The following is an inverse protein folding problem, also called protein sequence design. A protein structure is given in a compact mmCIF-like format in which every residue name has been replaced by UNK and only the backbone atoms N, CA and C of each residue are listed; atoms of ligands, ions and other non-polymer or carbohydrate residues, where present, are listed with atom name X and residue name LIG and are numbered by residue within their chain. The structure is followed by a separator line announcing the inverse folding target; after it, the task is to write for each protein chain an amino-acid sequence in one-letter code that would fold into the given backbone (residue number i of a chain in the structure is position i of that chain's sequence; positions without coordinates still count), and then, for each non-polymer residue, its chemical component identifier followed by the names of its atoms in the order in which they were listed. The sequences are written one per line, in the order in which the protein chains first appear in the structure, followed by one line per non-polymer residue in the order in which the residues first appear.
data_IF_486973604000
#
_entry.id   IF_486973604000
#
_cell.length_a   1.000
_cell.length_b   1.000
_cell.length_c   1.000
_cell.angle_alpha   90.00
_cell.angle_beta   90.00
_cell.angle_gamma   90.00
#
_symmetry.space_group_name_H-M   'P 1'
#
loop_
_entity.id
_entity.type
_entity.pdbx_description
1 polymer ?
#
# COMPACT_ATOMS: atom_id res chain seq x y z
N UNK A 1 17.07 9.59 36.76
CA UNK A 1 16.61 8.59 36.37
C UNK A 1 15.89 8.06 34.90
N UNK A 2 14.79 9.47 34.63
CA UNK A 2 13.75 9.29 33.80
C UNK A 2 14.41 9.75 32.24
N UNK A 3 15.12 10.11 31.75
CA UNK A 3 14.56 11.25 30.25
C UNK A 3 14.82 10.67 29.32
N UNK A 4 15.94 9.15 29.11
CA UNK A 4 16.39 8.15 28.31
C UNK A 4 15.28 7.43 27.63
N UNK A 5 14.50 7.12 28.53
CA UNK A 5 13.30 6.20 28.19
C UNK A 5 12.74 7.05 27.12
N UNK A 6 11.58 8.31 27.34
CA UNK A 6 11.05 9.11 26.89
C UNK A 6 11.55 9.49 25.70
N UNK A 7 12.82 10.08 25.56
CA UNK A 7 13.34 10.65 24.33
C UNK A 7 12.83 9.89 23.30
N UNK A 8 13.75 8.36 23.94
CA UNK A 8 14.15 6.90 22.47
C UNK A 8 12.25 6.70 22.14
N UNK A 9 11.44 7.04 22.54
CA UNK A 9 10.03 6.10 22.42
C UNK A 9 9.00 7.38 22.08
N UNK A 10 9.28 8.46 22.38
CA UNK A 10 8.30 9.10 21.75
C UNK A 10 8.98 9.67 20.53
N UNK A 11 10.09 10.19 20.38
CA UNK A 11 11.03 10.42 19.09
C UNK A 11 10.82 9.16 17.47
N UNK A 12 10.81 8.12 18.32
CA UNK A 12 10.42 7.04 17.45
C UNK A 12 9.04 7.19 16.58
N UNK A 13 8.16 7.74 17.49
CA UNK A 13 6.67 7.86 17.11
C UNK A 13 6.86 9.11 16.33
N UNK A 14 7.29 10.14 17.02
CA UNK A 14 7.18 11.33 15.92
C UNK A 14 7.91 11.06 14.41
N UNK A 15 8.86 10.45 14.53
CA UNK A 15 9.89 10.06 13.10
C UNK A 15 9.04 9.02 12.60
N UNK A 16 8.19 7.91 12.84
CA UNK A 16 7.41 7.34 12.14
C UNK A 16 6.08 8.20 11.58
N UNK A 17 5.33 8.61 12.11
CA UNK A 17 4.73 10.21 11.88
C UNK A 17 5.17 11.34 10.84
N UNK A 18 6.44 11.73 10.74
CA UNK A 18 6.97 12.31 9.78
C UNK A 18 6.91 11.80 8.49
N UNK A 19 7.43 10.51 8.93
CA UNK A 19 8.06 9.73 7.31
C UNK A 19 6.19 9.08 6.84
N UNK A 20 5.63 8.95 7.35
CA UNK A 20 3.75 8.76 7.10
C UNK A 20 3.64 9.92 6.67
N UNK A 21 3.76 11.57 7.16
CA UNK A 21 3.39 12.85 6.35
C UNK A 21 3.85 12.61 5.09
N UNK A 22 5.06 12.22 4.38
CA UNK A 22 5.86 12.10 3.69
C UNK A 22 4.88 11.45 2.49
N UNK A 23 5.12 10.14 2.83
CA UNK A 23 4.29 9.11 2.01
C UNK A 23 2.32 9.29 1.70
N UNK A 24 2.24 10.38 2.68
CA UNK A 24 1.13 11.30 2.29
C UNK A 24 1.32 12.03 1.20
N UNK A 25 2.27 12.81 0.83
CA UNK A 25 2.58 13.65 0.29
C UNK A 25 2.49 12.64 -1.44
N UNK A 26 2.91 11.45 -1.29
CA UNK A 26 3.02 10.23 -2.40
C UNK A 26 2.01 9.80 -2.50
N UNK A 27 0.89 9.69 -1.63
CA UNK A 27 -0.67 9.67 -1.83
C UNK A 27 -0.93 10.79 -2.69
N UNK A 28 -0.87 11.70 -2.22
CA UNK A 28 -1.99 13.55 -2.89
C UNK A 28 -1.20 13.57 -4.57
N UNK A 29 0.18 12.92 -5.12
CA UNK A 29 0.69 12.84 -6.01
C UNK A 29 0.28 12.14 -7.01
N UNK A 30 0.25 10.97 -6.51
CA UNK A 30 -0.54 9.86 -6.69
C UNK A 30 -2.00 9.53 -7.33
N UNK A 31 -2.65 10.53 -6.00
CA UNK A 31 -4.47 10.63 -6.26
C UNK A 31 -4.73 11.85 -8.01
N UNK A 32 -3.55 12.75 -7.64
CA UNK A 32 -3.77 14.04 -8.82
C UNK A 32 -3.44 13.47 -9.93
N UNK A 33 -2.58 12.53 -10.12
CA UNK A 33 -2.11 11.75 -11.39
C UNK A 33 -3.46 10.90 -12.04
N UNK A 34 -4.12 10.20 -11.30
CA UNK A 34 -5.13 9.16 -11.25
C UNK A 34 -5.82 10.02 -11.89
N UNK A 35 -6.63 10.95 -11.16
CA UNK A 35 -7.64 12.06 -11.82
C UNK A 35 -7.28 12.91 -12.99
N UNK A 36 -5.80 13.18 -13.12
CA UNK A 36 -5.66 13.54 -14.85
C UNK A 36 -5.84 12.71 -16.10
N UNK A 37 -5.51 10.79 -15.61
CA UNK A 37 -4.88 10.50 -16.29
C UNK A 37 -6.36 9.71 -17.17
N UNK A 38 -6.87 9.43 -15.96
CA UNK A 38 -8.03 8.41 -15.81
C UNK A 38 -9.70 9.37 -15.81
N UNK A 39 -9.55 9.78 -16.87
CA UNK A 39 -10.81 10.79 -16.75
C UNK A 39 -12.60 9.79 -17.30
N UNK A 40 -11.94 8.58 -18.17
CA UNK A 40 -12.81 7.83 -18.72
C UNK A 40 -12.95 6.61 -17.82
N UNK A 41 -12.55 6.36 -16.75
CA UNK A 41 -12.17 4.94 -16.21
C UNK A 41 -13.67 5.04 -15.19
N UNK A 42 -14.20 3.96 -14.89
CA UNK A 42 -15.58 3.50 -14.40
C UNK A 42 -15.69 4.58 -12.90
N UNK A 43 -16.96 5.17 -12.61
CA UNK A 43 -17.21 5.91 -11.30
C UNK A 43 -17.02 5.19 -10.12
N UNK A 44 -16.43 3.60 -10.30
CA UNK A 44 -16.48 3.12 -8.78
C UNK A 44 -15.18 3.36 -8.70
N UNK A 45 -14.19 3.38 -9.24
CA UNK A 45 -12.59 3.45 -9.06
C UNK A 45 -12.35 4.92 -8.99
N UNK A 46 -12.87 5.82 -9.48
CA UNK A 46 -12.72 7.07 -8.94
C UNK A 46 -13.08 7.57 -7.47
N UNK A 47 -14.64 6.92 -7.46
CA UNK A 47 -14.77 7.21 -5.73
C UNK A 47 -13.69 6.81 -4.74
N UNK A 48 -13.43 5.19 -5.43
CA UNK A 48 -12.27 4.43 -4.18
C UNK A 48 -11.37 5.50 -4.14
N UNK A 49 -10.67 6.07 -5.62
CA UNK A 49 -9.69 6.89 -4.83
C UNK A 49 -10.06 8.08 -4.29
N UNK A 50 -11.07 8.58 -4.36
CA UNK A 50 -11.40 10.16 -3.52
C UNK A 50 -11.79 9.61 -2.43
N UNK A 51 -12.24 8.32 -1.75
CA UNK A 51 -12.39 7.95 -0.67
C UNK A 51 -11.35 7.66 0.49
N UNK A 52 -10.18 7.03 -0.41
CA UNK A 52 -8.98 6.43 0.47
C UNK A 52 -8.24 7.62 0.13
N UNK A 53 -8.46 8.54 -0.54
CA UNK A 53 -7.62 10.03 -0.29
C UNK A 53 -8.25 10.91 1.03
N UNK A 54 -9.73 10.83 1.32
CA UNK A 54 -9.83 11.42 2.36
C UNK A 54 -9.68 10.68 3.69
N UNK A 55 -9.58 9.39 3.40
CA UNK A 55 -9.45 8.54 5.02
C UNK A 55 -7.87 8.89 4.75
N UNK A 56 -6.86 8.80 3.94
CA UNK A 56 -5.91 9.27 4.38
C UNK A 56 -5.21 10.61 5.12
N UNK A 57 -6.11 11.28 4.97
CA UNK A 57 -6.02 12.76 5.19
C UNK A 57 -6.35 12.70 6.44
N UNK A 58 -7.84 12.51 6.73
CA UNK A 58 -8.25 12.15 8.36
C UNK A 58 -7.20 11.31 9.16
N UNK A 59 -6.41 10.06 8.44
CA UNK A 59 -5.37 9.21 9.62
C UNK A 59 -4.33 10.40 9.76
N UNK A 60 -3.57 11.70 8.83
CA UNK A 60 -2.87 12.35 9.02
C UNK A 60 -3.07 13.51 10.34
N UNK A 61 -4.13 13.88 9.89
CA UNK A 61 -4.79 14.78 10.83
C UNK A 61 -5.19 14.19 12.32
N UNK A 62 -5.54 13.32 12.59
CA UNK A 62 -5.76 12.54 13.72
C UNK A 62 -4.05 12.10 14.25
N UNK A 63 -3.35 11.46 13.83
CA UNK A 63 -2.02 11.17 14.01
C UNK A 63 -1.22 12.32 14.29
N UNK A 64 -1.41 13.40 13.44
CA UNK A 64 -0.93 14.70 13.59
C UNK A 64 -0.96 15.07 15.28
N UNK A 65 -2.46 15.08 15.50
CA UNK A 65 -3.01 15.89 16.92
C UNK A 65 -2.43 14.93 18.10
N UNK A 66 -2.24 13.14 17.66
CA UNK A 66 -1.59 12.38 18.61
C UNK A 66 -0.48 12.81 19.00
N UNK A 67 0.50 12.53 18.36
CA UNK A 67 1.65 13.58 18.14
C UNK A 67 1.75 14.86 19.05
N UNK A 68 1.18 16.06 18.80
CA UNK A 68 0.80 17.00 19.20
C UNK A 68 0.30 17.55 20.93
N UNK A 69 -0.28 16.24 21.26
CA UNK A 69 -0.52 16.20 22.33
C UNK A 69 -0.19 15.34 23.62
N UNK A 70 0.55 14.30 22.74
CA UNK A 70 2.12 13.52 23.74
C UNK A 70 3.54 14.60 23.59
N UNK A 71 3.40 14.60 22.48
CA UNK A 71 5.03 15.52 22.40
C UNK A 71 5.00 17.12 23.24
N UNK A 72 4.09 17.54 22.62
CA UNK A 72 3.39 19.09 23.03
C UNK A 72 3.52 19.22 24.53
N UNK A 73 1.97 18.68 24.63
CA UNK A 73 0.98 19.50 26.07
C UNK A 73 1.01 18.44 26.63
N UNK A 74 1.70 17.21 26.94
CA UNK A 74 1.99 16.57 27.79
C UNK A 74 3.46 15.83 27.80
N UNK A 75 4.59 17.08 27.51
CA UNK A 75 5.97 16.90 27.54
C UNK A 75 6.46 16.62 28.67
N UNK A 76 7.07 15.36 29.40
CA UNK A 76 7.08 15.00 30.45
C UNK A 76 6.17 14.57 31.38
N UNK A 77 5.02 14.35 31.33
CA UNK A 77 4.02 13.70 32.22
C UNK A 77 4.11 12.28 31.89
N UNK A 78 4.84 10.80 32.16
CA UNK A 78 4.72 9.96 32.10
C UNK A 78 3.48 9.22 32.77
N UNK A 79 2.69 9.96 33.44
CA UNK A 79 1.51 9.52 34.08
C UNK A 79 0.70 9.23 33.24
N UNK A 80 0.74 10.40 32.19
CA UNK A 80 -0.82 10.82 31.37
C UNK A 80 -0.11 9.16 30.62
N UNK A 81 0.67 8.83 30.16
CA UNK A 81 0.93 7.89 29.11
C UNK A 81 0.67 6.75 29.82
N UNK A 82 0.97 5.75 30.61
CA UNK A 82 0.54 5.13 31.28
C UNK A 82 -0.80 4.79 32.43
N UNK A 83 -1.60 5.79 33.15
CA UNK A 83 -2.29 6.41 34.25
C UNK A 83 -3.70 6.66 33.53
N UNK A 84 -3.67 7.71 32.49
CA UNK A 84 -4.79 8.57 31.70
C UNK A 84 -5.60 7.54 30.60
N UNK A 85 -6.64 7.49 30.16
CA UNK A 85 -7.23 7.24 28.99
C UNK A 85 -6.44 7.55 28.05
N UNK A 86 -6.06 6.61 27.21
CA UNK A 86 -5.89 6.77 25.58
C UNK A 86 -6.82 7.66 25.00
N UNK A 87 -5.62 8.55 24.80
CA UNK A 87 -6.68 9.76 23.60
C UNK A 87 -7.12 9.30 22.64
N UNK A 88 -8.49 9.80 22.59
CA UNK A 88 -9.31 9.63 21.57
C UNK A 88 -9.34 9.38 19.83
N UNK A 89 -7.98 10.42 20.17
CA UNK A 89 -7.17 10.30 18.78
C UNK A 89 -6.66 8.93 18.17
N UNK A 90 -5.96 8.79 19.20
CA UNK A 90 -5.04 7.36 19.27
C UNK A 90 -5.60 5.92 19.15
N UNK A 91 -7.17 5.72 19.38
CA UNK A 91 -8.24 5.04 19.26
C UNK A 91 -9.02 5.13 18.23
N UNK A 92 -9.10 6.66 17.33
CA UNK A 92 -10.11 6.76 16.07
C UNK A 92 -8.60 6.56 14.81
N UNK A 93 -7.18 6.60 15.23
CA UNK A 93 -6.45 6.36 14.14
C UNK A 93 -6.26 4.60 14.05
N UNK A 94 -6.56 4.03 15.08
CA UNK A 94 -7.03 2.35 14.75
C UNK A 94 -7.99 1.97 13.92
N UNK A 95 -8.52 2.78 14.49
CA UNK A 95 -9.66 2.94 13.41
C UNK A 95 -9.99 3.15 11.89
N UNK A 96 -9.47 3.91 11.87
CA UNK A 96 -9.22 3.80 10.42
C UNK A 96 -7.99 3.33 9.71
N UNK A 97 -6.93 2.93 10.37
CA UNK A 97 -5.97 1.47 10.06
C UNK A 97 -6.56 0.58 9.26
N UNK A 98 -7.87 0.09 10.50
CA UNK A 98 -8.80 -0.97 10.19
C UNK A 98 -9.30 -0.98 9.12
N UNK A 99 -10.14 0.17 8.96
CA UNK A 99 -11.36 0.74 7.38
C UNK A 99 -10.15 0.66 6.73
N UNK A 100 -9.07 1.30 6.40
CA UNK A 100 -7.86 1.39 5.33
C UNK A 100 -7.39 -0.19 4.58
N UNK A 101 -7.47 -1.18 5.72
CA UNK A 101 -7.01 -2.22 5.48
C UNK A 101 -8.50 -2.76 4.81
N UNK A 102 -9.31 -2.89 5.22
CA UNK A 102 -10.85 -3.64 4.95
C UNK A 102 -10.78 -3.17 3.17
N UNK A 103 -10.67 -1.88 2.85
CA UNK A 103 -10.46 -1.35 2.08
C UNK A 103 -10.11 -1.76 0.83
N UNK A 104 -8.86 -1.43 1.25
CA UNK A 104 -7.53 -1.58 0.33
C UNK A 104 -7.72 -3.53 0.41
N UNK A 105 -8.48 -4.43 0.85
CA UNK A 105 -8.24 -5.80 0.65
C UNK A 105 -10.09 -6.08 0.27
N UNK A 106 -10.96 -5.44 0.16
CA UNK A 106 -12.14 -5.40 -1.27
C UNK A 106 -11.83 -4.90 -2.16
N UNK A 107 -10.62 -3.78 -2.54
CA UNK A 107 -10.64 -3.70 -4.16
C UNK A 107 -9.49 -4.87 -4.53
N UNK A 108 -8.46 -6.00 -3.80
CA UNK A 108 -8.19 -6.77 -4.11
C UNK A 108 -8.92 -7.98 -4.63
N UNK A 109 -10.17 -8.31 -3.56
CA UNK A 109 -11.08 -9.08 -4.27
C UNK A 109 -11.76 -9.21 -4.93
N UNK A 110 -12.46 -8.13 -5.22
CA UNK A 110 -12.97 -7.09 -6.35
C UNK A 110 -12.06 -7.20 -7.73
N UNK A 111 -10.57 -7.28 -8.07
CA UNK A 111 -10.02 -7.16 -8.58
C UNK A 111 -9.59 -8.74 -8.83
N UNK A 112 -9.50 -9.63 -8.22
CA UNK A 112 -9.46 -11.16 -8.41
C UNK A 112 -10.84 -12.04 -8.57
N UNK A 113 -11.67 -11.48 -7.96
CA UNK A 113 -13.40 -11.57 -8.82
C UNK A 113 -13.44 -11.58 -10.55
N UNK A 114 -13.25 -10.60 -10.89
CA UNK A 114 -13.26 -10.21 -12.27
C UNK A 114 -12.53 -10.54 -12.92
N UNK A 115 -11.09 -11.30 -12.66
CA UNK A 115 -9.91 -12.71 -12.90
C UNK A 115 -10.92 -13.84 -12.92
N UNK A 116 -11.14 -14.17 -11.71
CA UNK A 116 -10.97 -15.09 -11.66
C UNK A 116 -12.10 -16.26 -12.14
N UNK A 117 -13.13 -15.43 -12.60
CA UNK A 117 -14.65 -15.80 -12.70
C UNK A 117 -14.18 -16.35 -14.47
N UNK A 118 -13.34 -15.95 -15.15
CA UNK A 118 -13.16 -16.89 -16.49
C UNK A 118 -12.17 -17.66 -16.12
N UNK A 119 -11.53 -17.94 -14.92
CA UNK A 119 -10.76 -19.08 -15.37
C UNK A 119 -10.78 -20.60 -14.13
N UNK A 120 -11.18 -19.94 -13.07
CA UNK A 120 -11.83 -21.10 -11.68
C UNK A 120 -12.75 -20.38 -10.90
N UNK A 121 -14.06 -20.74 -10.37
CA UNK A 121 -15.02 -20.15 -9.49
C UNK A 121 -14.59 -20.32 -8.04
N UNK A 122 -13.54 -21.47 -7.77
CA UNK A 122 -13.86 -21.55 -6.43
C UNK A 122 -12.48 -20.47 -5.53
N UNK A 123 -11.26 -20.01 -6.66
CA UNK A 123 -10.37 -18.95 -6.04
C UNK A 123 -10.95 -17.85 -5.66
N UNK A 124 -12.34 -17.16 -6.22
CA UNK A 124 -12.47 -16.02 -5.51
C UNK A 124 -13.39 -16.29 -4.51
N UNK A 125 -13.93 -17.12 -4.27
CA UNK A 125 -14.87 -18.02 -3.00
C UNK A 125 -13.83 -17.86 -1.59
N UNK A 126 -12.81 -18.53 -1.81
CA UNK A 126 -11.68 -18.82 -0.86
C UNK A 126 -10.93 -17.21 -0.80
N UNK A 127 -11.12 -16.47 -1.64
CA UNK A 127 -10.16 -15.07 -1.20
C UNK A 127 -10.77 -13.97 -0.70
N UNK A 128 -12.18 -14.29 -0.93
CA UNK A 128 -13.55 -13.88 -0.20
C UNK A 128 -13.39 -13.58 1.05
N UNK A 129 -13.78 -15.14 1.50
CA UNK A 129 -13.44 -15.69 2.82
C UNK A 129 -12.33 -15.75 3.92
N UNK A 130 -11.23 -15.31 3.03
CA UNK A 130 -9.86 -15.13 3.91
C UNK A 130 -9.90 -13.19 4.18
N UNK A 131 -10.38 -12.69 3.22
CA UNK A 131 -10.52 -11.28 3.07
C UNK A 131 -11.35 -11.20 4.20
N UNK A 132 -12.44 -11.64 4.35
CA UNK A 132 -13.48 -11.90 5.53
C UNK A 132 -12.92 -12.04 6.92
N UNK A 133 -12.85 -12.62 7.17
CA UNK A 133 -11.65 -13.77 7.98
C UNK A 133 -10.66 -12.38 8.72
N UNK A 134 -10.29 -11.98 7.84
CA UNK A 134 -9.23 -10.81 8.53
C UNK A 134 -9.65 -8.90 9.00
N UNK A 135 -10.99 -9.29 7.86
CA UNK A 135 -11.61 -8.17 8.35
C UNK A 135 -12.62 -8.18 9.86
N UNK A 136 -12.84 -9.48 10.44
CA UNK A 136 -13.27 -9.90 11.53
C UNK A 136 -12.31 -9.59 12.26
N UNK A 137 -11.29 -10.16 12.08
CA UNK A 137 -10.68 -9.59 13.50
C UNK A 137 -9.91 -8.28 13.46
N UNK A 138 -9.61 -7.47 12.68
CA UNK A 138 -9.84 -5.60 12.75
C UNK A 138 -11.14 -5.35 13.46
N UNK A 139 -12.47 -6.33 13.25
CA UNK A 139 -13.19 -5.51 13.80
C UNK A 139 -13.13 -5.98 15.46
N UNK A 140 -12.91 -6.65 15.59
CA UNK A 140 -12.87 -7.61 17.03
C UNK A 140 -11.43 -6.43 17.59
N UNK A 141 -10.61 -6.40 16.79
CA UNK A 141 -9.63 -5.32 17.70
C UNK A 141 -10.17 -3.79 18.27
N UNK A 142 -11.08 -3.35 16.83
CA UNK A 142 -11.72 -2.09 17.14
C UNK A 142 -12.69 -1.80 18.71
N UNK A 143 -13.33 -3.57 18.65
CA UNK A 143 -14.41 -3.25 19.92
C UNK A 143 -13.18 -3.37 21.33
N UNK A 144 -12.25 -3.82 21.51
CA UNK A 144 -11.49 -4.49 22.21
C UNK A 144 -10.45 -3.21 22.66
N UNK A 145 -10.03 -2.07 21.59
CA UNK A 145 -9.27 -0.82 22.16
C UNK A 145 -10.63 -0.04 22.44
N UNK A 146 -11.78 -0.37 22.34
CA UNK A 146 -12.76 0.83 23.04
C UNK A 146 -13.49 -0.14 24.34
N UNK A 147 -13.26 -1.02 24.46
CA UNK A 147 -13.47 -1.74 25.94
C UNK A 147 -12.60 -1.38 27.02
N UNK A 148 -11.24 -0.73 26.16
CA UNK A 148 -9.66 -0.27 27.64
C UNK A 148 -10.26 0.36 28.20
N UNK A 149 -10.51 0.99 28.87
CA UNK A 149 -10.35 1.92 29.32
C UNK A 149 -9.05 2.57 29.77
N UNK A 150 -7.83 1.66 30.11
CA UNK A 150 -6.43 2.02 30.79
C UNK A 150 -5.31 0.32 30.43
N UNK A 151 -4.11 0.88 30.05
CA UNK A 151 -3.41 -0.08 30.17
C UNK A 151 -2.63 -1.53 30.23
N UNK A 152 -3.63 -1.05 32.07
CA UNK A 152 -3.52 -2.19 32.79
C UNK A 152 -3.98 -3.64 32.31
N UNK A 153 -5.36 -3.49 31.21
CA UNK A 153 -6.31 -4.64 30.71
C UNK A 153 -5.44 -5.25 29.75
N UNK A 154 -3.78 -5.37 29.89
CA UNK A 154 -2.71 -5.65 28.69
C UNK A 154 -2.89 -7.17 28.25
N UNK A 155 -3.22 -8.07 29.05
CA UNK A 155 -3.71 -8.91 27.91
C UNK A 155 -4.74 -9.35 26.81
N UNK A 156 -5.67 -8.51 27.20
CA UNK A 156 -6.85 -8.62 26.29
C UNK A 156 -6.52 -7.86 24.37
N UNK A 157 -5.67 -6.86 24.76
CA UNK A 157 -5.46 -6.10 23.80
C UNK A 157 -4.30 -6.38 23.17
N UNK A 158 -3.17 -7.17 24.04
CA UNK A 158 -1.98 -8.16 23.32
C UNK A 158 -2.57 -9.46 22.11
N UNK A 159 -3.57 -9.85 22.51
CA UNK A 159 -4.03 -11.36 22.27
C UNK A 159 -5.06 -10.39 20.63
N UNK A 160 -6.01 -9.40 20.92
CA UNK A 160 -6.40 -8.74 19.86
C UNK A 160 -5.55 -8.28 18.94
N UNK A 161 -4.14 -8.03 18.87
CA UNK A 161 -3.44 -7.17 18.19
C UNK A 161 -2.72 -8.56 17.57
N UNK A 162 -1.87 -9.50 18.45
CA UNK A 162 -1.18 -10.32 17.86
C UNK A 162 -2.39 -11.18 17.15
N UNK A 163 -3.57 -11.26 17.06
CA UNK A 163 -4.61 -12.21 16.33
C UNK A 163 -4.89 -11.25 14.82
N UNK A 164 -4.64 -9.68 14.51
CA UNK A 164 -4.45 -8.94 13.62
C UNK A 164 -3.47 -9.42 12.49
N UNK A 165 -2.47 -8.96 13.10
CA UNK A 165 -1.13 -9.34 12.32
C UNK A 165 -0.96 -10.43 12.03
N UNK A 166 -1.10 -11.80 12.74
CA UNK A 166 -1.17 -12.73 11.89
C UNK A 166 -2.03 -13.18 11.03
N UNK A 167 -3.35 -12.83 11.02
CA UNK A 167 -4.37 -13.12 10.55
C UNK A 167 -4.22 -12.30 8.79
N UNK A 168 -3.45 -10.69 9.33
CA UNK A 168 -3.16 -10.26 8.07
C UNK A 168 -1.95 -10.91 7.28
N UNK A 169 -0.46 -11.10 7.60
CA UNK A 169 -0.20 -12.32 6.84
C UNK A 169 -0.34 -13.11 6.53
N UNK A 170 -1.05 -14.01 7.15
CA UNK A 170 -1.55 -15.35 6.08
C UNK A 170 -2.79 -15.02 5.21
N UNK A 171 -3.16 -13.76 5.53
CA UNK A 171 -4.21 -13.56 4.00
C UNK A 171 -3.45 -12.66 3.04
N UNK A 172 -2.42 -12.16 3.55
CA UNK A 172 -1.75 -11.54 2.36
C UNK A 172 -1.09 -12.40 1.51
N UNK A 173 -0.14 -13.60 2.35
CA UNK A 173 0.40 -14.70 1.48
C UNK A 173 -0.73 -15.66 0.76
N UNK A 174 -1.71 -15.63 1.43
CA UNK A 174 -2.84 -16.82 0.88
C UNK A 174 -3.42 -15.86 -0.55
N UNK A 175 -3.36 -14.93 -0.21
CA UNK A 175 -3.80 -13.58 -1.46
C UNK A 175 -3.05 -13.72 -2.61
N UNK A 176 -1.95 -13.36 -2.27
CA UNK A 176 -0.72 -13.31 -3.09
C UNK A 176 -0.20 -15.15 -4.05
N UNK A 177 -0.52 -15.58 -3.07
CA UNK A 177 -0.57 -16.99 -3.59
C UNK A 177 -0.99 -17.76 -4.83
N UNK A 178 -2.56 -17.33 -4.33
CA UNK A 178 -3.54 -17.48 -5.30
C UNK A 178 -3.83 -16.46 -6.50
N UNK A 179 -3.30 -15.47 -6.54
CA UNK A 179 -2.68 -14.83 -7.56
C UNK A 179 -1.63 -15.38 -8.61
N UNK A 180 -1.03 -15.98 -8.01
CA UNK A 180 0.59 -16.75 -8.88
C UNK A 180 -0.23 -17.85 -9.42
N UNK A 181 -1.56 -18.50 -8.84
CA UNK A 181 -1.64 -19.63 -9.35
C UNK A 181 -2.62 -19.05 -10.41
N UNK A 182 -3.53 -18.27 -10.33
CA UNK A 182 -4.23 -18.01 -11.51
C UNK A 182 -3.54 -17.16 -12.58
N UNK A 183 -2.72 -16.68 -12.28
CA UNK A 183 -1.59 -16.23 -13.70
C UNK A 183 -1.26 -17.73 -14.09
N UNK A 184 -0.72 -18.38 -13.34
CA UNK A 184 0.29 -19.75 -14.51
C UNK A 184 -1.02 -20.29 -15.38
N UNK A 185 -2.17 -20.54 -14.51
CA UNK A 185 -3.37 -21.05 -15.01
C UNK A 185 -3.60 -20.06 -16.73
N UNK A 186 -3.88 -19.06 -16.06
CA UNK A 186 -4.27 -18.08 -17.18
C UNK A 186 -3.81 -17.76 -18.13
N UNK A 187 -1.92 -17.97 -18.00
CA UNK A 187 -0.94 -17.95 -19.21
C UNK A 187 -1.00 -19.46 -19.99
N UNK A 188 -1.48 -20.11 -19.90
CA UNK A 188 -1.75 -21.61 -20.57
C UNK A 188 -3.40 -21.75 -20.91
N UNK A 189 -3.94 -20.82 -20.65
CA UNK A 189 -5.38 -21.05 -21.48
C UNK A 189 -5.45 -20.26 -22.44
N UNK A 190 -5.11 -18.96 -22.62
CA UNK A 190 -5.50 -17.78 -22.90
C UNK A 190 -5.22 -17.76 -24.21
N UNK A 191 -6.02 -17.45 -25.55
CA UNK A 191 -6.19 -17.03 -26.66
C UNK A 191 -5.72 -15.70 -27.46
N UNK A 192 -6.40 -14.55 -26.21
CA UNK A 192 -5.73 -13.05 -26.48
C UNK A 192 -4.56 -12.50 -25.89
N UNK A 193 -3.54 -12.34 -26.58
CA UNK A 193 -1.79 -12.06 -25.93
C UNK A 193 -2.09 -10.36 -25.24
N UNK A 194 -2.41 -9.76 -25.06
CA UNK A 194 -2.21 -8.18 -24.78
C UNK A 194 -2.97 -8.16 -23.46
N UNK A 195 -4.22 -8.63 -23.68
CA UNK A 195 -4.76 -8.64 -22.17
C UNK A 195 -4.01 -9.60 -21.30
N UNK A 196 -3.17 -10.46 -21.48
CA UNK A 196 -2.98 -11.39 -20.64
C UNK A 196 -1.27 -10.45 -19.81
N UNK A 197 -0.71 -9.72 -20.92
CA UNK A 197 0.57 -9.00 -20.69
C UNK A 197 -0.19 -8.07 -19.46
N UNK A 198 -1.13 -7.26 -19.92
CA UNK A 198 -1.51 -6.21 -18.83
C UNK A 198 -2.38 -6.43 -17.41
N UNK A 199 -2.69 -7.83 -17.76
CA UNK A 199 -2.74 -8.83 -16.22
C UNK A 199 -1.55 -9.13 -15.31
N UNK A 200 -0.70 -9.85 -16.56
CA UNK A 200 0.10 -10.52 -15.38
C UNK A 200 1.44 -9.51 -15.00
N UNK A 201 1.49 -8.12 -15.32
CA UNK A 201 2.11 -7.06 -14.60
C UNK A 201 1.54 -6.29 -13.43
N UNK A 202 0.06 -6.42 -13.42
CA UNK A 202 -0.66 -5.75 -11.98
C UNK A 202 -1.28 -7.10 -11.19
N UNK A 203 -0.62 -8.20 -11.92
CA UNK A 203 -0.40 -9.46 -10.62
C UNK A 203 1.38 -9.54 -9.86
N UNK A 204 2.07 -9.35 -10.61
CA UNK A 204 3.41 -8.98 -10.23
C UNK A 204 3.35 -8.11 -9.33
N UNK A 205 2.94 -6.83 -9.68
CA UNK A 205 2.82 -5.64 -8.48
C UNK A 205 1.94 -6.09 -6.99
N UNK A 206 0.60 -6.55 -7.43
CA UNK A 206 0.21 -7.17 -6.42
C UNK A 206 0.78 -8.15 -5.61
N UNK A 207 1.21 -8.85 -5.89
CA UNK A 207 2.22 -9.88 -5.50
C UNK A 207 3.63 -9.23 -4.83
N UNK A 208 4.19 -7.82 -5.50
CA UNK A 208 4.85 -7.36 -4.80
C UNK A 208 4.94 -6.50 -3.73
N UNK A 209 3.66 -6.49 -3.33
CA UNK A 209 2.87 -5.37 -2.96
C UNK A 209 2.67 -6.41 -1.10
N UNK A 210 2.15 -7.06 -1.69
CA UNK A 210 1.63 -8.71 -0.80
C UNK A 210 2.63 -8.97 0.26
N UNK A 211 4.18 -9.50 -0.57
CA UNK A 211 5.26 -9.49 0.39
C UNK A 211 5.66 -8.01 0.91
N UNK A 212 6.15 -7.14 0.86
CA UNK A 212 6.27 -6.01 1.46
C UNK A 212 5.23 -5.73 2.62
N UNK A 213 4.13 -6.08 2.30
CA UNK A 213 2.91 -5.43 3.38
C UNK A 213 3.12 -6.92 4.51
N UNK A 214 3.03 -8.00 4.18
CA UNK A 214 3.48 -8.93 4.71
C UNK A 214 5.33 -8.95 6.03
N UNK A 215 6.20 -8.33 5.37
CA UNK A 215 7.51 -8.10 5.72
C UNK A 215 6.72 -7.06 6.84
N UNK A 216 6.06 -6.28 6.32
CA UNK A 216 5.94 -5.00 7.43
C UNK A 216 4.95 -5.54 8.82
N UNK A 217 4.18 -6.32 8.56
CA UNK A 217 3.13 -6.62 9.16
C UNK A 217 4.07 -7.48 10.47
N UNK A 218 4.82 -8.23 9.82
CA UNK A 218 6.39 -9.56 10.63
C UNK A 218 6.99 -8.25 11.82
N UNK A 219 7.59 -6.90 11.16
CA UNK A 219 7.85 -6.23 11.86
C UNK A 219 7.37 -5.46 12.56
N UNK A 220 6.01 -5.12 12.97
CA UNK A 220 5.26 -4.57 13.41
C UNK A 220 4.83 -5.66 14.73
N UNK A 221 4.81 -6.64 14.25
CA UNK A 221 4.19 -7.75 15.15
C UNK A 221 5.54 -8.19 16.36
N UNK A 222 6.73 -8.22 15.73
CA UNK A 222 8.17 -8.43 16.50
C UNK A 222 8.24 -7.41 17.04
N UNK A 223 8.17 -5.91 17.04
CA UNK A 223 8.76 -5.11 17.75
C UNK A 223 7.34 -4.71 18.94
N UNK A 224 6.43 -5.29 18.39
CA UNK A 224 5.45 -5.25 19.40
C UNK A 224 5.93 -6.40 20.68
N UNK A 225 6.12 -7.29 20.40
CA UNK A 225 6.63 -8.79 21.58
C UNK A 225 7.94 -8.15 22.23
N UNK A 226 8.76 -7.83 21.36
CA UNK A 226 10.21 -7.34 22.18
C UNK A 226 9.47 -5.89 22.75
N UNK A 227 9.57 -5.00 22.43
CA UNK A 227 9.08 -3.82 23.28
C UNK A 227 7.94 -3.13 24.18
N UNK A 228 7.50 -4.15 24.83
CA UNK A 228 5.45 -3.83 24.98
C UNK A 228 5.62 -2.94 25.51
N UNK A 229 6.13 -2.32 26.15
CA UNK A 229 5.98 -0.97 27.10
C UNK A 229 6.69 0.25 26.49
N UNK A 230 7.28 -0.05 25.07
CA UNK A 230 7.62 1.18 24.40
C UNK A 230 6.82 1.76 22.85
N UNK A 231 6.33 2.69 22.98
CA UNK A 231 5.66 3.30 21.52
C UNK A 231 6.48 3.39 20.22
N UNK A 232 7.42 2.68 19.82
CA UNK A 232 8.33 2.14 19.10
C UNK A 232 7.29 1.47 17.78
N UNK A 233 6.37 0.15 18.38
CA UNK A 233 5.88 0.10 17.57
C UNK A 233 4.76 0.90 16.74
N UNK A 234 3.98 1.93 17.69
CA UNK A 234 3.08 2.79 17.14
C UNK A 234 4.00 3.91 15.75
N UNK A 235 5.08 4.23 15.86
CA UNK A 235 5.86 4.80 15.03
C UNK A 235 5.59 4.22 13.09
N UNK A 236 6.06 2.42 13.89
CA UNK A 236 5.89 1.65 12.56
C UNK A 236 4.31 1.60 12.17
N UNK A 237 3.63 1.43 12.97
CA UNK A 237 1.75 1.11 13.28
C UNK A 237 0.96 2.40 12.05
N UNK A 238 1.74 3.70 12.40
CA UNK A 238 1.30 4.97 11.32
C UNK A 238 1.86 4.90 10.06
N UNK A 239 2.94 4.09 9.55
CA UNK A 239 3.23 4.07 8.37
C UNK A 239 2.56 2.79 7.41
N UNK A 240 1.74 2.36 8.20
CA UNK A 240 1.59 1.00 7.55
C UNK A 240 0.32 1.25 6.32
N UNK A 241 -0.66 2.12 7.28
CA UNK A 241 -2.07 2.41 6.30
C UNK A 241 -1.32 3.29 4.85
N UNK A 242 -0.25 4.20 5.32
CA UNK A 242 0.27 5.12 3.88
C UNK A 242 0.96 3.89 2.99
N UNK A 243 1.68 2.85 3.69
CA UNK A 243 2.35 1.77 2.96
C UNK A 243 0.72 1.18 2.03
N UNK A 244 0.26 0.75 2.41
CA UNK A 244 -1.08 -0.01 1.75
C UNK A 244 -1.83 0.90 0.97
N UNK A 245 -2.22 2.12 0.93
CA UNK A 245 -3.05 2.82 0.22
C UNK A 245 -1.81 3.59 -1.06
N UNK A 246 -0.31 3.45 -0.58
CA UNK A 246 0.24 4.10 -1.79
C UNK A 246 0.79 2.77 -3.03
N UNK A 247 0.53 1.66 -1.78
CA UNK A 247 0.78 0.84 -3.24
C UNK A 247 -0.31 0.39 -4.17
N UNK A 248 -1.70 0.49 -3.58
CA UNK A 248 -2.91 0.39 -3.94
C UNK A 248 -3.15 1.56 -5.38
N UNK A 249 -2.95 2.73 -4.71
CA UNK A 249 -2.81 3.74 -6.05
C UNK A 249 -1.71 3.96 -7.01
N UNK A 250 -0.89 2.62 -6.61
CA UNK A 250 0.31 3.07 -7.77
C UNK A 250 -0.35 1.87 -8.71
N UNK A 251 -0.65 0.72 -7.87
CA UNK A 251 -1.15 -0.36 -8.73
C UNK A 251 -2.76 -0.01 -9.55
N UNK A 252 -3.23 1.08 -9.45
CA UNK A 252 -4.20 1.95 -10.31
C UNK A 252 -3.32 2.32 -11.40
N UNK A 253 -2.52 3.23 -10.93
CA UNK A 253 -2.32 3.74 -12.07
C UNK A 253 -0.86 3.28 -12.81
N UNK A 254 -0.26 2.60 -12.77
CA UNK A 254 0.22 1.46 -13.63
C UNK A 254 -0.72 0.48 -14.83
N UNK A 255 -1.73 1.24 -14.67
CA UNK A 255 -2.89 0.89 -16.07
C UNK A 255 -2.42 1.49 -17.04
N UNK A 256 -2.21 2.47 -17.02
CA UNK A 256 -1.75 3.43 -18.23
C UNK A 256 -0.51 3.39 -19.05
N UNK A 257 0.81 2.57 -18.58
CA UNK A 257 1.83 2.20 -19.46
C UNK A 257 1.18 1.32 -20.32
N UNK A 258 0.61 0.23 -19.64
CA UNK A 258 0.14 -0.84 -20.83
C UNK A 258 -0.80 -0.39 -22.05
N UNK A 259 -1.75 0.64 -21.96
CA UNK A 259 -2.79 1.20 -23.23
C UNK A 259 -1.51 1.89 -23.92
N UNK A 260 -0.27 2.43 -23.17
CA UNK A 260 0.70 2.48 -24.57
C UNK A 260 1.96 2.34 -25.15
N UNK A 261 2.29 1.20 -24.59
CA UNK A 261 3.08 -0.10 -25.07
C UNK A 261 2.63 -0.79 -26.12
N UNK A 262 1.08 -1.11 -26.29
CA UNK A 262 0.32 -1.72 -26.77
C UNK A 262 0.09 -0.82 -28.77
N UNK A 263 0.10 0.49 -28.36
CA UNK A 263 0.05 1.45 -29.47
C UNK A 263 1.89 1.74 -30.20
N UNK A 264 2.35 1.07 -29.25
CA UNK A 264 4.17 0.87 -29.77
C UNK A 264 4.46 -0.27 -30.07
N UNK A 265 3.81 -1.34 -30.32
CA UNK A 265 4.01 -2.40 -31.25
C UNK A 265 2.92 -2.83 -32.11
N UNK A 266 2.97 -1.67 -33.52
CA UNK A 266 2.51 -1.76 -34.53
C UNK A 266 4.25 -1.94 -35.18
N UNK A 267 4.58 -2.94 -35.29
CA UNK A 267 5.70 -3.51 -35.78
C UNK A 267 5.14 -3.34 -37.36
N UNK A 268 6.39 -2.51 -38.03
CA UNK A 268 6.11 -2.32 -39.82
C UNK A 268 6.16 -3.34 -40.53
N UNK A 269 4.96 -3.62 -40.85
CA UNK A 269 4.28 -4.85 -41.75
C UNK A 269 5.43 -4.36 -43.01
N UNK A 270 6.68 -5.27 -42.69
CA UNK A 270 7.54 -5.54 -43.85
C UNK A 270 6.38 -6.10 -45.04
N UNK A 271 6.43 -5.12 -45.83
CA UNK A 271 5.72 -5.53 -47.10
C UNK A 271 6.95 -6.63 -48.13
N UNK A 272 6.90 -7.51 -48.43
CA UNK A 272 8.27 -8.02 -48.76
C UNK A 272 8.03 -7.20 -50.57
N UNK A 273 8.34 -6.42 -51.03
CA UNK A 273 8.78 -6.52 -52.16
C UNK A 273 9.95 -5.14 -52.35
N UNK A 274 11.03 -5.26 -52.94
CA UNK A 274 11.67 -4.28 -53.09
C UNK A 274 12.99 -3.65 -52.68
N UNK A 275 14.16 -4.13 -52.99
CA UNK A 275 15.47 -3.88 -52.51
C UNK A 275 15.95 -2.31 -52.87
N UNK A 276 16.37 -1.16 -52.08
CA UNK A 276 17.64 -0.85 -52.59
C UNK A 276 18.60 -0.32 -50.58
N UNK A 277 19.30 -0.55 -51.00
CA UNK A 277 20.84 0.02 -50.06
C UNK A 277 21.27 1.32 -49.49
N UNK A 278 20.43 2.29 -49.03
CA UNK A 278 21.14 3.19 -48.65
C UNK A 278 20.37 4.51 -47.57
N UNK A 279 20.53 3.82 -46.55
CA UNK A 279 19.97 5.38 -45.52
C UNK A 279 20.05 4.61 -44.03
N UNK A 280 21.47 3.68 -43.88
CA UNK A 280 21.28 3.39 -41.97
C UNK A 280 22.56 4.08 -41.85
N UNK A 281 23.26 4.64 -42.27
CA UNK A 281 24.67 5.64 -41.74
C UNK A 281 24.14 7.23 -41.14
N UNK A 282 22.88 7.64 -41.22
CA UNK A 282 22.33 8.74 -41.01
C UNK A 282 21.42 9.45 -39.61
N UNK A 283 20.85 8.30 -39.32
CA UNK A 283 20.41 7.63 -37.98
C UNK A 283 21.47 7.42 -36.98
N UNK A 284 22.31 6.22 -36.73
CA UNK A 284 22.63 6.52 -35.63
C UNK A 284 23.50 7.80 -35.71
N UNK A 285 24.14 8.67 -36.22
CA UNK A 285 24.73 9.89 -35.80
C UNK A 285 23.86 10.69 -35.31
N UNK A 286 23.03 10.58 -35.34
CA UNK A 286 21.85 11.32 -34.81
C UNK A 286 21.46 11.10 -33.60
N UNK A 287 21.50 10.06 -32.95
CA UNK A 287 20.56 9.89 -32.01
C UNK A 287 22.29 9.58 -31.38
N UNK A 288 23.29 9.25 -31.69
CA UNK A 288 24.12 9.40 -30.62
C UNK A 288 24.71 11.17 -30.54
N UNK A 289 24.41 12.16 -31.26
CA UNK A 289 24.33 13.67 -30.75
C UNK A 289 22.95 13.99 -30.21
N UNK A 290 22.04 13.06 -30.09
CA UNK A 290 20.99 13.49 -29.00
C UNK A 290 21.17 12.50 -27.80
N UNK A 291 21.93 11.97 -27.27
CA UNK A 291 22.62 11.06 -26.28
C UNK A 291 24.15 11.43 -25.71
N UNK A 292 25.01 12.52 -26.02
CA UNK A 292 26.13 13.33 -25.97
C UNK A 292 25.03 14.75 -25.35
N UNK A 293 23.86 15.35 -25.96
CA UNK A 293 23.54 16.79 -25.30
C UNK A 293 22.84 16.44 -24.38
N UNK A 294 21.86 14.95 -24.19
CA UNK A 294 21.31 14.69 -22.46
C UNK A 294 22.37 14.58 -21.99
N UNK A 295 23.45 13.98 -21.50
CA UNK A 295 24.80 13.71 -20.77
C UNK A 295 25.33 15.21 -20.07
N UNK A 296 25.41 15.96 -20.87
CA UNK A 296 25.84 17.06 -20.74
C UNK A 296 24.82 18.59 -19.89
N UNK A 297 23.96 18.17 -20.23
CA UNK A 297 22.61 18.81 -19.48
C UNK A 297 22.22 18.21 -17.77
N UNK A 298 23.03 17.36 -18.16
CA UNK A 298 23.03 16.75 -16.68
C UNK A 298 24.09 16.78 -15.71
N UNK A 299 25.31 17.19 -15.95
CA UNK A 299 26.35 17.73 -15.67
C UNK A 299 26.53 18.69 -15.12
N UNK A 300 25.89 19.75 -15.48
CA UNK A 300 25.69 21.39 -15.37
C UNK A 300 24.76 21.75 -13.74
N UNK A 301 24.07 20.33 -13.63
CA UNK A 301 22.59 20.55 -12.86
C UNK A 301 23.52 20.02 -11.08
N UNK A 302 24.38 19.79 -11.36
CA UNK A 302 25.08 19.62 -9.91
C UNK A 302 26.09 20.31 -9.69
#
# INVERSE_FOLDING_TARGET
MGNISLDHTLGAFSLGATLANILFGITCLQSALYYKNYLNDEWLYKVAVGLIWLLDTFDVAVTTHTVYFYAIKNFGNVQVLYQHEIVWSFKLHIVICVLVRIFVQAMYALRVWKLGQKLHQGIPWLIILVTASNSACGIYLIKDVYLVSSFSDTPIIKSALISVFVSSVAAELIVSAAMCYCLDKGRTMSVFPNTIATLITMMRMILMTGIVTSVYSIVILITFLLWPDTLIFLGFDCLAPKLFINSLLALLNARRNFRNTNNSFCLPTIDSTGLTSESMGGQLAKDKKALVVSMEIVSETI
#
